data_IF_966586584027
#
_entry.id   IF_966586584027
#
_cell.length_a   1.000
_cell.length_b   1.000
_cell.length_c   1.000
_cell.angle_alpha   90.00
_cell.angle_beta   90.00
_cell.angle_gamma   90.00
#
_symmetry.space_group_name_H-M   'P 1'
#
loop_
_entity.id
_entity.type
_entity.pdbx_description
1 polymer ?
#
# COMPACT_ATOMS: atom_id res chain seq x y z
N UNK A 1 -5.67 22.51 -21.04
CA UNK A 1 -5.98 21.16 -21.41
C UNK A 1 -5.45 19.99 -20.12
N UNK A 2 -5.61 19.64 -18.95
CA UNK A 2 -5.14 18.77 -18.18
C UNK A 2 -5.28 17.31 -18.88
N UNK A 3 -4.23 16.95 -19.31
CA UNK A 3 -3.90 15.56 -19.81
C UNK A 3 -4.17 14.42 -18.64
N UNK A 4 -5.17 13.99 -18.19
CA UNK A 4 -5.66 12.62 -17.36
C UNK A 4 -5.30 11.89 -17.96
N UNK A 5 -3.92 11.74 -18.77
CA UNK A 5 -3.44 10.03 -18.69
C UNK A 5 -3.88 9.22 -18.06
N UNK A 6 -4.47 8.07 -18.11
CA UNK A 6 -5.36 6.71 -16.88
C UNK A 6 -4.24 6.58 -16.23
N UNK A 7 -3.38 6.99 -15.24
CA UNK A 7 -2.74 6.15 -14.25
C UNK A 7 -3.38 4.50 -13.94
N UNK A 8 -2.13 4.06 -14.45
CA UNK A 8 -2.83 2.52 -13.99
C UNK A 8 -3.01 2.56 -12.58
N UNK A 9 -4.02 1.25 -12.72
CA UNK A 9 -4.63 1.55 -11.16
C UNK A 9 -3.22 1.33 -10.02
N UNK A 10 -2.56 0.57 -10.57
CA UNK A 10 -1.27 0.06 -9.77
C UNK A 10 -0.07 1.21 -9.32
N UNK A 11 -0.32 2.19 -10.34
CA UNK A 11 0.37 3.92 -9.68
C UNK A 11 -0.81 4.81 -8.83
N UNK A 12 -1.99 4.40 -8.95
CA UNK A 12 -3.07 4.95 -8.10
C UNK A 12 -2.79 4.39 -6.98
N UNK A 13 -2.36 3.38 -6.77
CA UNK A 13 -2.45 2.16 -5.62
C UNK A 13 -1.48 2.69 -4.70
N UNK A 14 -0.26 3.12 -5.54
CA UNK A 14 1.42 3.47 -4.91
C UNK A 14 1.10 4.62 -4.40
N UNK A 15 0.59 5.88 -4.79
CA UNK A 15 0.81 7.02 -4.35
C UNK A 15 -0.84 7.37 -3.12
N UNK A 16 -2.19 7.01 -3.66
CA UNK A 16 -2.87 6.51 -2.31
C UNK A 16 -2.45 5.94 -1.17
N UNK A 17 -1.46 4.83 -1.56
CA UNK A 17 -0.17 4.04 -0.26
C UNK A 17 0.74 5.18 -0.07
N UNK A 18 1.54 5.93 -0.32
CA UNK A 18 2.05 7.25 0.31
C UNK A 18 1.39 8.13 0.83
N UNK A 19 0.00 8.36 0.40
CA UNK A 19 -0.62 9.72 1.30
C UNK A 19 -1.07 8.58 2.51
N UNK A 20 -1.75 7.43 2.34
CA UNK A 20 -3.30 7.17 3.79
C UNK A 20 -2.20 5.77 4.11
N UNK A 21 -0.41 5.28 3.76
CA UNK A 21 -0.45 3.74 4.11
C UNK A 21 -0.80 3.17 4.98
N UNK A 22 -2.58 2.55 3.75
CA UNK A 22 -3.12 1.64 3.43
C UNK A 22 -2.33 -0.19 3.65
N UNK A 23 -2.94 -0.83 4.01
CA UNK A 23 -2.44 -2.07 3.72
C UNK A 23 -2.77 -2.78 2.75
N UNK A 24 -2.18 -3.99 2.46
CA UNK A 24 -2.16 -4.50 0.71
C UNK A 24 -3.28 -4.80 0.76
N UNK A 25 -4.40 -5.47 1.91
CA UNK A 25 -5.88 -5.95 1.59
C UNK A 25 -6.95 -4.49 0.93
N UNK A 26 -6.69 -3.46 1.65
CA UNK A 26 -7.25 -2.32 1.28
C UNK A 26 -6.60 -1.95 -0.13
N UNK A 27 -5.37 -1.69 -0.28
CA UNK A 27 -4.90 -1.68 -1.59
C UNK A 27 -5.58 -2.14 -3.22
N UNK A 28 -6.01 -3.82 -2.41
CA UNK A 28 -6.25 -4.49 -3.35
C UNK A 28 -8.01 -4.19 -3.84
N UNK A 29 -8.46 -4.31 -2.85
CA UNK A 29 -10.16 -4.04 -2.45
C UNK A 29 -10.07 -2.36 -3.27
N UNK A 30 -9.67 -1.59 -3.33
CA UNK A 30 -9.98 -0.56 -3.71
C UNK A 30 -9.62 -0.13 -5.39
N UNK A 31 -8.33 -0.43 -5.61
CA UNK A 31 -7.28 -0.72 -6.72
C UNK A 31 -7.61 -1.78 -7.74
N UNK A 32 -8.70 -2.63 -7.46
CA UNK A 32 -8.68 -4.08 -8.02
C UNK A 32 -7.58 -4.58 -8.44
N UNK A 33 -6.42 -4.67 -7.66
CA UNK A 33 -4.94 -4.91 -8.40
C UNK A 33 -4.56 -6.40 -7.58
N UNK A 34 -3.50 -6.99 -8.14
CA UNK A 34 -2.96 -8.70 -7.35
C UNK A 34 -2.59 -8.15 -6.16
N UNK A 35 -2.32 -9.25 -5.21
CA UNK A 35 -2.48 -9.14 -4.32
C UNK A 35 -0.51 -8.68 -4.05
N UNK A 36 0.02 -9.77 -5.05
CA UNK A 36 1.33 -9.43 -5.22
C UNK A 36 1.91 -7.92 -5.17
N UNK A 37 1.30 -7.34 -6.27
CA UNK A 37 1.02 -5.93 -6.19
C UNK A 37 0.79 -4.60 -5.47
N UNK A 38 0.13 -5.58 -4.87
CA UNK A 38 -0.36 -4.69 -3.53
C UNK A 38 0.99 -4.97 -2.66
N UNK A 39 1.16 -5.90 -2.22
CA UNK A 39 2.05 -6.27 -1.12
C UNK A 39 3.96 -5.85 -1.53
N UNK A 40 3.82 -5.75 -3.12
CA UNK A 40 5.00 -4.82 -3.36
C UNK A 40 4.83 -3.04 -2.79
N UNK A 41 3.81 -3.01 -3.07
CA UNK A 41 3.85 -1.48 -2.41
C UNK A 41 4.01 -1.24 -1.23
N UNK A 42 3.47 -2.16 -0.70
CA UNK A 42 3.58 -2.15 1.23
C UNK A 42 5.24 -2.29 1.39
N UNK A 43 5.86 -3.04 1.02
CA UNK A 43 7.13 -3.92 1.07
C UNK A 43 7.83 -2.53 0.45
N UNK A 44 7.66 -1.55 -0.54
CA UNK A 44 8.42 -0.24 -1.05
C UNK A 44 8.71 0.48 -0.47
N UNK A 45 7.29 0.62 0.45
CA UNK A 45 7.28 1.95 1.68
C UNK A 45 8.28 1.78 2.84
N UNK A 46 9.29 2.80 2.69
CA UNK A 46 10.41 2.58 4.02
C UNK A 46 9.84 2.95 5.22
N UNK A 47 8.25 3.66 5.47
CA UNK A 47 7.73 3.47 6.62
C UNK A 47 7.13 2.20 7.45
N UNK A 48 6.13 1.43 6.22
CA UNK A 48 5.55 -0.01 6.40
C UNK A 48 6.58 -1.21 5.85
N UNK A 49 7.83 -1.04 5.40
CA UNK A 49 8.32 -2.01 5.22
C UNK A 49 9.93 -2.33 6.44
N UNK A 50 9.77 -1.48 7.58
CA UNK A 50 10.29 -1.21 8.86
C UNK A 50 9.49 -2.21 9.55
N UNK A 51 8.10 -2.60 9.58
CA UNK A 51 7.36 -3.59 10.02
C UNK A 51 7.44 -4.46 9.61
N UNK A 52 8.72 -5.39 10.19
CA UNK A 52 8.66 -6.56 10.04
C UNK A 52 7.64 -7.66 10.44
N UNK A 53 7.56 -9.06 10.30
CA UNK A 53 6.60 -9.97 10.79
C UNK A 53 6.64 -9.79 12.30
N UNK A 54 5.73 -8.99 13.24
CA UNK A 54 5.57 -8.94 15.04
C UNK A 54 6.69 -9.21 15.44
N UNK A 55 7.74 -7.80 15.69
CA UNK A 55 8.30 -8.35 17.25
C UNK A 55 7.18 -7.97 18.28
N UNK A 56 6.58 -8.51 18.57
CA UNK A 56 5.61 -8.52 19.69
C UNK A 56 5.70 -7.60 20.89
N UNK A 57 4.79 -6.33 20.99
CA UNK A 57 4.58 -5.78 21.98
C UNK A 57 3.09 -6.01 22.35
N UNK A 58 3.51 -7.09 23.13
CA UNK A 58 1.68 -7.36 23.62
C UNK A 58 2.24 -6.13 25.13
N UNK A 59 1.17 -5.11 24.91
CA UNK A 59 1.30 -3.84 25.81
C UNK A 59 -0.59 -3.95 26.28
N UNK A 60 -1.05 -5.21 26.92
CA UNK A 60 -2.24 -4.61 27.08
C UNK A 60 -2.38 -4.06 29.05
N UNK A 61 -2.58 -3.25 29.34
CA UNK A 61 -2.71 -3.00 30.42
C UNK A 61 -3.98 -3.20 31.13
#
# INVERSE_FOLDING_TARGET
VSVTVPLSEFVKAREAHSLFHQNARGLRKQFNITMDKARGIVKACPTCSHHGPGLGMGVNP
#
